data_IF_239057177536
#
_entry.id   IF_239057177536
#
_cell.length_a   1.000
_cell.length_b   1.000
_cell.length_c   1.000
_cell.angle_alpha   90.00
_cell.angle_beta   90.00
_cell.angle_gamma   90.00
#
_symmetry.space_group_name_H-M   'P 1'
#
loop_
_entity.id
_entity.type
_entity.pdbx_description
1 polymer ?
#
# COMPACT_ATOMS: atom_id res chain seq x y z
N UNK A 1 -21.01 20.36 21.33
CA UNK A 1 -19.65 20.04 20.89
C UNK A 1 -19.91 19.07 20.04
N UNK A 2 -20.11 19.04 18.64
CA UNK A 2 -20.26 17.60 17.81
C UNK A 2 -19.28 17.23 17.54
N UNK A 3 -19.10 16.12 18.29
CA UNK A 3 -17.75 15.21 17.70
C UNK A 3 -17.74 14.84 16.42
N UNK A 4 -16.96 15.54 15.74
CA UNK A 4 -17.10 15.05 14.05
C UNK A 4 -15.97 13.68 13.80
N UNK A 5 -16.48 12.39 13.54
CA UNK A 5 -15.92 11.01 13.32
C UNK A 5 -15.76 11.24 11.95
N UNK A 6 -14.20 11.13 11.77
CA UNK A 6 -14.06 11.33 10.61
C UNK A 6 -13.78 9.25 10.19
N UNK A 7 -14.80 8.61 9.35
CA UNK A 7 -14.55 7.72 8.83
C UNK A 7 -13.86 7.37 7.58
N UNK A 8 -13.39 7.05 7.47
CA UNK A 8 -12.01 6.61 6.25
C UNK A 8 -12.42 5.35 5.82
N UNK A 9 -13.71 5.26 4.59
CA UNK A 9 -13.95 3.85 3.91
C UNK A 9 -13.42 3.72 2.62
N UNK A 10 -12.00 3.55 2.41
CA UNK A 10 -11.83 2.81 1.36
C UNK A 10 -11.92 1.34 1.13
N UNK A 11 -12.66 0.89 0.28
CA UNK A 11 -12.36 -0.44 -0.44
C UNK A 11 -11.51 -0.39 -1.26
N UNK A 12 -10.71 -1.54 -0.37
CA UNK A 12 -10.08 -2.12 -1.72
C UNK A 12 -10.48 -3.30 -1.64
N UNK A 13 -11.38 -3.84 -2.09
CA UNK A 13 -11.67 -4.90 -2.80
C UNK A 13 -12.05 -5.03 -4.21
N UNK A 14 -11.55 -5.99 -4.67
CA UNK A 14 -12.22 -6.40 -6.04
C UNK A 14 -13.66 -5.40 -6.64
N UNK A 15 -14.44 -5.61 -5.70
CA UNK A 15 -16.04 -4.82 -6.37
C UNK A 15 -15.47 -3.57 -6.75
N UNK A 16 -14.59 -2.51 -6.51
CA UNK A 16 -14.16 -1.08 -6.55
C UNK A 16 -14.23 -1.45 -8.69
N UNK A 17 -13.02 -2.33 -8.39
CA UNK A 17 -12.82 -2.89 -9.90
C UNK A 17 -14.12 -2.88 -10.63
N UNK A 18 -14.99 -3.98 -10.39
CA UNK A 18 -16.45 -3.65 -11.13
C UNK A 18 -17.40 -2.88 -11.33
N UNK A 19 -17.20 -1.67 -10.75
CA UNK A 19 -17.90 -0.59 -10.12
C UNK A 19 -17.29 0.55 -11.30
N UNK A 20 -16.08 0.29 -10.90
CA UNK A 20 -15.52 1.75 -12.28
C UNK A 20 -15.42 1.02 -13.68
N UNK A 21 -15.64 -0.16 -13.84
CA UNK A 21 -15.84 -0.82 -15.49
C UNK A 21 -17.06 -0.52 -15.86
N UNK A 22 -17.82 -0.03 -15.12
CA UNK A 22 -19.53 0.15 -15.39
C UNK A 22 -19.50 1.83 -15.21
N UNK A 23 -18.78 2.46 -15.09
CA UNK A 23 -18.71 3.93 -14.80
C UNK A 23 -18.24 4.61 -15.95
N UNK A 24 -16.71 3.81 -16.23
CA UNK A 24 -16.22 3.97 -17.82
C UNK A 24 -16.74 4.36 -18.79
N UNK A 25 -17.66 3.38 -19.01
CA UNK A 25 -18.33 3.42 -20.61
C UNK A 25 -19.17 4.34 -20.99
N UNK A 26 -18.71 5.66 -20.39
CA UNK A 26 -19.30 6.86 -20.93
C UNK A 26 -18.46 8.12 -20.88
N UNK A 27 -17.20 8.24 -21.03
CA UNK A 27 -15.94 8.90 -21.50
C UNK A 27 -15.10 8.47 -22.42
N UNK A 28 -15.09 8.45 -23.49
CA UNK A 28 -13.88 8.71 -24.53
C UNK A 28 -12.80 7.98 -24.44
N UNK A 29 -12.90 7.26 -25.19
CA UNK A 29 -11.52 6.36 -26.41
C UNK A 29 -10.25 6.75 -26.13
N UNK A 30 -9.23 6.33 -25.40
CA UNK A 30 -8.31 6.32 -25.07
C UNK A 30 -7.54 4.46 -25.01
N UNK A 31 -7.15 4.32 -26.20
CA UNK A 31 -6.46 3.10 -26.06
C UNK A 31 -5.33 3.07 -25.09
N UNK A 32 -5.68 2.52 -24.10
CA UNK A 32 -4.49 1.83 -22.78
C UNK A 32 -4.86 0.10 -23.07
N UNK A 33 -3.77 -0.48 -23.38
CA UNK A 33 -4.12 -2.31 -23.12
C UNK A 33 -4.00 -2.22 -21.88
N UNK A 34 -5.00 -3.29 -20.93
CA UNK A 34 -5.41 -3.06 -19.91
C UNK A 34 -4.48 -4.87 -19.76
N UNK A 35 -3.21 -4.12 -19.54
CA UNK A 35 -2.22 -4.95 -18.19
C UNK A 35 -2.42 -5.34 -17.03
N UNK A 36 -3.82 -5.68 -16.40
CA UNK A 36 -4.38 -4.77 -15.27
C UNK A 36 -3.69 -6.28 -14.39
N UNK A 37 -2.94 -6.47 -13.58
CA UNK A 37 -2.93 -7.86 -12.73
C UNK A 37 -3.39 -7.37 -11.28
N UNK A 38 -4.35 -8.49 -11.44
CA UNK A 38 -5.12 -8.10 -10.15
C UNK A 38 -4.44 -8.14 -8.87
N UNK A 39 -4.18 -7.68 -7.69
CA UNK A 39 -3.86 -8.28 -6.30
C UNK A 39 -3.90 -9.31 -6.10
N UNK A 40 -5.42 -10.57 -6.59
CA UNK A 40 -5.19 -11.87 -5.81
C UNK A 40 -4.57 -12.50 -7.33
N UNK A 41 -4.60 -12.06 -8.49
CA UNK A 41 -3.20 -12.98 -9.37
C UNK A 41 -1.75 -12.54 -9.27
N UNK A 42 -1.62 -11.06 -8.17
CA UNK A 42 0.16 -11.36 -7.53
C UNK A 42 -0.07 -12.18 -6.54
N UNK A 43 -0.83 -12.37 -5.60
CA UNK A 43 -0.83 -13.26 -4.55
C UNK A 43 -0.90 -14.42 -5.19
N UNK A 44 -1.37 -15.02 -5.64
CA UNK A 44 -1.26 -16.15 -6.64
C UNK A 44 0.29 -16.69 -7.44
N UNK A 45 0.88 -15.84 -7.73
CA UNK A 45 2.36 -16.05 -8.50
C UNK A 45 3.47 -16.23 -6.96
N UNK A 46 2.83 -15.45 -6.32
CA UNK A 46 4.16 -15.93 -5.07
C UNK A 46 3.77 -17.19 -4.07
N UNK A 47 2.95 -17.67 -4.04
CA UNK A 47 3.01 -19.46 -3.65
C UNK A 47 3.85 -20.41 -3.86
N UNK A 48 4.81 -20.15 -4.79
CA UNK A 48 6.12 -21.09 -5.15
C UNK A 48 6.90 -21.41 -3.52
N UNK A 49 7.29 -22.48 -3.70
CA UNK A 49 7.51 -23.38 -2.11
C UNK A 49 9.02 -22.75 -1.67
N UNK A 50 9.32 -21.91 -2.90
CA UNK A 50 10.69 -21.10 -2.76
C UNK A 50 10.68 -20.16 -1.68
N UNK A 51 9.99 -19.72 -0.98
CA UNK A 51 9.30 -18.59 -0.39
C UNK A 51 9.52 -18.85 0.72
N UNK A 52 9.87 -17.90 1.59
CA UNK A 52 9.74 -18.31 3.19
C UNK A 52 8.51 -18.48 3.87
N UNK A 53 7.84 -18.65 4.53
CA UNK A 53 6.44 -18.95 5.15
C UNK A 53 6.87 -18.21 6.60
N UNK A 54 5.91 -17.56 6.79
CA UNK A 54 5.53 -16.72 8.15
C UNK A 54 5.10 -17.88 8.92
N UNK A 55 6.06 -18.43 9.64
CA UNK A 55 5.24 -19.66 10.83
C UNK A 55 5.23 -19.00 12.41
N UNK A 56 5.94 -17.88 12.49
CA UNK A 56 5.59 -17.73 13.86
C UNK A 56 6.25 -15.88 14.25
N UNK A 57 6.40 -15.60 15.77
CA UNK A 57 7.01 -14.52 16.02
C UNK A 57 8.11 -14.36 15.31
N UNK A 58 8.36 -12.86 15.08
CA UNK A 58 10.42 -12.41 14.44
C UNK A 58 10.47 -11.10 15.87
N UNK A 59 11.65 -10.81 16.04
CA UNK A 59 11.90 -9.69 16.28
C UNK A 59 12.17 -8.61 15.28
N UNK A 60 11.13 -7.18 15.57
CA UNK A 60 11.76 -5.99 14.50
C UNK A 60 12.59 -5.31 14.25
N UNK A 61 13.09 -4.81 13.48
CA UNK A 61 14.76 -4.36 13.54
C UNK A 61 14.61 -3.02 12.39
N UNK A 62 14.37 -1.82 12.71
CA UNK A 62 14.23 -0.58 12.34
C UNK A 62 15.80 -0.02 11.90
N UNK A 63 16.22 0.22 10.97
CA UNK A 63 15.32 0.72 9.64
C UNK A 63 14.81 -0.30 8.81
N UNK A 64 15.96 -1.02 9.18
CA UNK A 64 15.65 -2.46 8.16
C UNK A 64 14.55 -3.27 7.56
N UNK A 65 13.66 -3.23 8.06
CA UNK A 65 12.41 -3.73 8.32
C UNK A 65 11.41 -2.51 8.06
N UNK A 66 11.42 -1.48 7.27
CA UNK A 66 11.35 -0.56 6.27
C UNK A 66 11.39 -0.77 4.81
N UNK A 67 12.54 -1.31 4.38
CA UNK A 67 12.70 -1.86 3.33
C UNK A 67 12.18 -3.07 3.12
N UNK A 68 12.84 -3.69 1.48
CA UNK A 68 12.70 -5.12 1.12
C UNK A 68 12.89 -6.43 1.74
N UNK A 69 11.95 -7.25 1.86
CA UNK A 69 11.81 -8.39 2.28
C UNK A 69 11.81 -9.60 1.19
N UNK A 70 12.86 -9.95 0.43
CA UNK A 70 12.76 -10.40 -1.18
C UNK A 70 12.95 -11.82 -0.65
N UNK A 71 13.24 -12.43 0.76
CA UNK A 71 12.99 -13.87 1.18
C UNK A 71 11.05 -14.23 1.06
N UNK A 72 10.18 -13.18 0.99
CA UNK A 72 8.62 -13.61 1.38
C UNK A 72 8.48 -12.99 -0.48
N UNK A 73 7.05 -13.99 -0.44
CA UNK A 73 7.32 -14.25 -1.73
C UNK A 73 5.88 -12.32 -2.33
N UNK A 74 5.51 -11.74 -1.30
CA UNK A 74 5.01 -10.68 -1.22
C UNK A 74 4.88 -9.75 -0.44
N UNK A 75 4.79 -8.03 -0.61
CA UNK A 75 4.86 -7.03 0.39
C UNK A 75 4.42 -5.89 -0.07
N UNK A 76 4.50 -4.97 0.83
CA UNK A 76 3.40 -3.59 0.24
C UNK A 76 4.05 -2.60 1.35
N UNK A 77 3.73 -1.66 0.64
CA UNK A 77 4.33 -0.24 1.17
C UNK A 77 2.87 0.56 0.80
N UNK A 78 2.20 0.85 1.89
CA UNK A 78 0.66 1.48 1.49
C UNK A 78 0.64 2.44 2.00
N UNK A 79 0.03 3.91 1.53
CA UNK A 79 -0.42 4.89 2.24
C UNK A 79 -1.05 5.98 2.03
N UNK A 80 -2.11 6.43 3.28
CA UNK A 80 -3.10 6.82 2.87
C UNK A 80 -3.18 8.25 3.86
N UNK A 81 -4.33 9.06 3.44
CA UNK A 81 -4.53 10.00 4.17
C UNK A 81 -5.62 11.34 3.85
N UNK A 82 -5.43 11.95 4.68
CA UNK A 82 -6.97 13.37 4.38
C UNK A 82 -5.75 14.12 4.97
N UNK A 83 -6.24 15.25 3.22
CA UNK A 83 -5.78 16.27 3.30
C UNK A 83 -6.40 17.56 3.14
N UNK A 84 -6.44 18.65 3.32
CA UNK A 84 -6.50 19.52 2.78
C UNK A 84 -6.16 21.34 2.97
N UNK A 85 -6.12 22.03 1.75
CA UNK A 85 -5.98 23.34 1.48
C UNK A 85 -5.90 24.24 2.59
N UNK A 86 -5.75 25.45 2.42
CA UNK A 86 -5.99 26.23 3.11
C UNK A 86 -7.18 26.97 3.45
N UNK A 87 -7.80 26.85 2.23
CA UNK A 87 -8.97 27.23 1.55
C UNK A 87 -9.97 25.88 2.06
N UNK A 88 -9.66 25.33 2.38
CA UNK A 88 -10.17 23.56 3.44
C UNK A 88 -11.27 23.10 1.82
N UNK A 89 -10.23 22.98 1.20
CA UNK A 89 -10.76 22.16 -0.08
C UNK A 89 -10.22 20.82 0.37
N UNK A 90 -10.68 19.72 0.94
CA UNK A 90 -10.61 18.28 0.93
C UNK A 90 -10.23 17.45 -0.15
N UNK A 91 -8.85 16.45 0.30
CA UNK A 91 -8.30 15.58 -0.48
C UNK A 91 -8.64 14.26 0.63
N UNK A 92 -8.70 12.91 -0.04
CA UNK A 92 -7.96 11.81 0.22
C UNK A 92 -7.12 11.46 -0.46
N UNK A 93 -6.14 10.39 -0.54
CA UNK A 93 -4.99 10.31 -1.32
C UNK A 93 -4.84 8.71 -0.80
N UNK A 94 -4.37 8.13 -1.79
CA UNK A 94 -4.06 6.24 -1.47
C UNK A 94 -2.42 6.68 -2.23
N UNK A 95 -1.35 6.07 -1.94
CA UNK A 95 -0.45 5.26 -2.67
C UNK A 95 0.52 4.21 -2.39
N UNK A 96 0.21 2.99 -3.39
CA UNK A 96 0.61 1.62 -2.92
C UNK A 96 1.96 1.27 -3.33
N UNK A 97 2.95 1.01 -3.38
CA UNK A 97 3.70 -0.25 -3.82
C UNK A 97 3.86 -0.96 -3.29
N UNK A 98 3.70 -2.69 -4.57
CA UNK A 98 3.62 -3.88 -3.95
C UNK A 98 4.90 -4.27 -4.61
N UNK A 99 5.87 -5.39 -3.84
CA UNK A 99 6.08 -6.16 -4.11
C UNK A 99 6.18 -7.94 -4.64
N UNK A 100 6.58 -8.58 -5.96
CA UNK A 100 5.89 -9.71 -6.26
C UNK A 100 7.07 -10.52 -6.54
N UNK A 101 7.32 -11.47 -5.91
CA UNK A 101 8.71 -12.75 -6.12
C UNK A 101 7.66 -13.32 -7.06
N UNK A 102 8.60 -13.51 -8.42
CA UNK A 102 8.07 -14.76 -9.71
C UNK A 102 8.69 -16.17 -9.51
N UNK A 103 9.55 -16.72 -8.04
CA UNK A 103 10.63 -17.37 -7.89
C UNK A 103 11.48 -16.67 -8.00
N UNK A 104 12.51 -17.98 -6.71
CA UNK A 104 13.86 -18.13 -6.60
C UNK A 104 14.60 -18.93 -7.20
N UNK A 105 14.14 -19.14 -8.68
CA UNK A 105 15.12 -20.03 -9.20
C UNK A 105 15.86 -18.94 -10.75
N UNK A 106 17.06 -18.57 -9.55
CA UNK A 106 17.97 -18.34 -10.60
C UNK A 106 18.34 -18.92 -11.66
N UNK A 107 17.46 -18.78 -12.84
CA UNK A 107 17.16 -18.98 -14.25
C UNK A 107 18.17 -17.52 -14.47
N UNK A 108 19.80 -18.25 -14.67
CA UNK A 108 21.17 -17.27 -15.52
C UNK A 108 20.62 -16.70 -16.40
N UNK A 109 19.85 -16.14 -17.07
CA UNK A 109 19.26 -15.37 -18.24
C UNK A 109 19.88 -14.26 -18.51
N UNK A 110 21.04 -14.33 -19.59
CA UNK A 110 22.14 -13.37 -19.53
C UNK A 110 21.44 -12.28 -20.29
N UNK A 111 20.11 -12.19 -20.32
CA UNK A 111 19.40 -10.53 -20.22
C UNK A 111 19.55 -9.37 -19.53
N UNK A 112 19.71 -8.57 -19.72
CA UNK A 112 19.54 -7.26 -18.97
C UNK A 112 18.26 -6.83 -18.21
N UNK A 113 17.20 -7.77 -19.15
CA UNK A 113 15.39 -7.52 -18.52
C UNK A 113 15.06 -8.77 -17.88
N UNK A 114 16.10 -9.41 -17.51
CA UNK A 114 15.85 -10.55 -16.30
C UNK A 114 15.23 -10.41 -15.21
N UNK A 115 14.70 -10.57 -14.74
CA UNK A 115 14.12 -10.50 -12.99
C UNK A 115 13.03 -11.55 -11.91
N UNK A 116 13.81 -11.77 -11.16
CA UNK A 116 12.68 -12.48 -10.12
C UNK A 116 11.61 -12.01 -9.46
N UNK A 117 11.47 -10.15 -10.12
CA UNK A 117 10.70 -9.30 -8.38
C UNK A 117 10.05 -8.59 -9.77
N UNK A 118 8.54 -8.08 -9.11
CA UNK A 118 8.11 -7.08 -10.10
C UNK A 118 7.11 -6.40 -9.51
N UNK A 119 7.17 -5.32 -9.66
CA UNK A 119 6.56 -4.45 -8.71
C UNK A 119 5.43 -4.02 -9.22
N UNK A 120 4.11 -3.31 -8.73
CA UNK A 120 3.12 -2.56 -9.18
C UNK A 120 2.77 -1.73 -8.07
N UNK A 121 2.55 -0.81 -8.49
CA UNK A 121 1.80 0.81 -7.88
C UNK A 121 0.43 0.92 -8.40
N UNK A 122 -0.31 0.97 -6.99
CA UNK A 122 -1.17 2.07 -7.16
C UNK A 122 -1.82 3.39 -6.36
N UNK A 123 -2.22 4.26 -7.18
CA UNK A 123 -2.30 5.44 -6.91
C UNK A 123 -3.71 5.85 -7.22
N UNK A 124 -4.60 6.77 -5.80
CA UNK A 124 -5.63 7.43 -5.88
C UNK A 124 -6.20 9.07 -5.10
N UNK A 125 -6.62 9.00 -5.59
CA UNK A 125 -6.94 10.71 -5.44
C UNK A 125 -8.39 11.19 -5.52
N UNK A 126 -8.75 11.24 -4.35
CA UNK A 126 -10.58 11.83 -4.23
C UNK A 126 -10.46 13.40 -3.72
N UNK A 127 -11.18 14.31 -4.20
CA UNK A 127 -11.27 15.51 -4.60
C UNK A 127 -12.64 15.91 -4.30
N UNK A 128 -12.53 15.49 -3.24
CA UNK A 128 -14.28 15.63 -2.25
C UNK A 128 -15.00 16.86 -3.01
N UNK A 129 -15.03 18.54 -2.82
CA UNK A 129 -15.36 19.32 -3.24
C UNK A 129 -15.86 19.18 -4.69
N UNK A 130 -15.43 18.32 -5.71
CA UNK A 130 -15.64 18.60 -6.77
C UNK A 130 -15.93 17.26 -7.01
N UNK A 131 -16.11 15.91 -6.38
CA UNK A 131 -16.59 15.09 -6.72
C UNK A 131 -16.17 14.35 -7.63
N UNK A 132 -15.01 14.35 -7.58
CA UNK A 132 -13.58 13.80 -8.42
C UNK A 132 -12.91 12.61 -7.43
N UNK A 133 -12.45 11.27 -8.62
CA UNK A 133 -11.93 10.50 -8.19
C UNK A 133 -10.94 9.86 -9.22
N UNK A 134 -9.63 10.27 -9.37
CA UNK A 134 -8.17 9.40 -10.08
C UNK A 134 -7.41 8.65 -9.35
N UNK A 135 -7.61 7.67 -10.62
CA UNK A 135 -6.71 6.60 -10.27
C UNK A 135 -5.60 6.16 -11.39
N UNK A 136 -4.85 5.29 -10.95
CA UNK A 136 -4.07 4.99 -11.66
C UNK A 136 -3.30 3.74 -11.07
N UNK A 137 -2.37 3.21 -12.37
CA UNK A 137 -1.92 1.56 -11.95
C UNK A 137 -0.64 1.72 -12.69
N UNK A 138 0.62 1.13 -12.16
CA UNK A 138 1.61 1.29 -13.01
C UNK A 138 2.22 -0.23 -12.69
N UNK A 139 2.86 -1.00 -13.45
CA UNK A 139 3.51 -2.83 -13.11
C UNK A 139 4.76 -2.27 -13.93
N UNK A 140 6.07 -2.32 -12.96
CA UNK A 140 7.41 -2.59 -13.87
C UNK A 140 8.16 -3.66 -12.88
N UNK A 141 9.23 -4.36 -13.71
CA UNK A 141 9.97 -4.91 -13.75
C UNK A 141 11.00 -4.76 -12.76
N UNK A 142 12.03 -5.31 -11.51
CA UNK A 142 13.39 -5.25 -11.16
C UNK A 142 14.18 -5.27 -12.37
N UNK A 143 14.70 -4.30 -12.99
CA UNK A 143 15.38 -4.47 -14.21
C UNK A 143 16.02 -3.19 -14.41
N UNK A 144 17.06 -3.08 -15.09
CA UNK A 144 17.74 -1.58 -15.33
C UNK A 144 16.69 -0.65 -14.74
N UNK A 145 17.31 -0.76 -13.33
CA UNK A 145 16.74 0.56 -12.05
C UNK A 145 15.31 0.81 -12.66
N UNK A 146 14.49 0.02 -13.59
CA UNK A 146 13.02 1.05 -13.65
C UNK A 146 12.00 0.89 -12.06
N UNK A 147 11.90 -0.23 -10.79
CA UNK A 147 11.69 -0.39 -9.95
C UNK A 147 12.36 -1.32 -9.03
N UNK A 148 12.49 -0.81 -7.70
CA UNK A 148 13.02 -1.63 -6.69
C UNK A 148 12.86 -0.74 -5.11
N UNK A 149 13.44 -1.58 -4.39
CA UNK A 149 13.05 -1.03 -2.96
C UNK A 149 14.74 -1.56 -2.19
N UNK A 150 15.55 -0.33 -1.72
CA UNK A 150 16.27 -0.58 -0.79
C UNK A 150 16.37 -0.04 0.65
N UNK A 151 17.24 -0.30 0.85
CA UNK A 151 17.58 0.27 2.11
C UNK A 151 19.50 0.87 2.40
N UNK A 152 19.52 1.73 2.84
CA UNK A 152 21.75 1.92 2.62
C UNK A 152 22.34 1.38 4.24
N UNK A 153 23.33 1.57 3.60
CA UNK A 153 24.04 1.84 5.40
C UNK A 153 23.84 2.74 6.35
N UNK A 154 23.36 3.66 5.59
CA UNK A 154 22.71 5.36 6.64
C UNK A 154 21.32 5.06 7.12
N UNK A 155 20.62 3.72 6.82
CA UNK A 155 19.17 3.44 7.74
C UNK A 155 18.52 4.32 6.62
N UNK A 156 18.54 5.02 5.11
CA UNK A 156 17.67 5.58 4.45
C UNK A 156 17.22 4.36 4.29
N UNK A 157 15.55 4.22 3.39
CA UNK A 157 15.11 3.61 2.79
C UNK A 157 14.23 3.96 1.61
N UNK A 158 14.68 3.47 0.23
CA UNK A 158 13.53 3.74 -1.13
C UNK A 158 12.73 2.58 -1.77
N UNK A 159 11.91 3.28 -2.16
CA UNK A 159 11.08 1.89 -2.91
C UNK A 159 10.73 2.89 -4.13
N UNK A 160 10.81 2.47 -5.29
CA UNK A 160 10.19 3.05 -6.84
C UNK A 160 9.91 2.22 -7.91
N UNK A 161 8.75 2.56 -8.48
CA UNK A 161 8.74 2.48 -9.66
C UNK A 161 8.91 3.26 -10.69
N UNK A 162 9.50 3.33 -11.62
CA UNK A 162 9.22 4.55 -12.30
C UNK A 162 9.71 5.64 -11.82
N UNK A 163 9.28 6.87 -11.75
CA UNK A 163 9.11 8.28 -11.19
C UNK A 163 8.08 8.37 -10.14
N UNK A 164 7.61 7.48 -9.61
CA UNK A 164 6.42 7.33 -8.42
C UNK A 164 7.84 6.63 -7.69
N UNK A 165 8.11 7.23 -6.62
CA UNK A 165 9.02 7.30 -5.54
C UNK A 165 8.67 7.39 -3.74
N UNK A 166 9.16 6.33 -2.98
CA UNK A 166 9.00 6.48 -1.59
C UNK A 166 10.26 6.63 -0.79
N UNK A 167 10.48 7.92 -0.47
CA UNK A 167 11.99 8.03 0.02
C UNK A 167 11.70 7.98 1.60
N UNK A 168 12.78 7.19 2.40
CA UNK A 168 12.36 7.27 3.83
C UNK A 168 13.53 7.60 5.22
N UNK A 169 13.57 7.86 5.84
CA UNK A 169 14.79 7.76 7.18
C UNK A 169 13.92 7.58 8.77
N UNK A 170 15.01 7.39 9.27
CA UNK A 170 14.43 7.17 10.91
C UNK A 170 14.19 5.58 11.23
N UNK A 171 14.19 5.48 12.27
CA UNK A 171 13.68 3.63 13.38
C UNK A 171 12.17 3.88 13.50
N UNK A 172 11.76 3.82 14.56
CA UNK A 172 10.51 3.79 14.70
C UNK A 172 9.51 4.74 14.65
N UNK A 173 10.02 5.88 14.27
CA UNK A 173 9.14 7.30 13.66
C UNK A 173 9.31 7.77 12.47
N UNK A 174 9.56 6.75 11.22
CA UNK A 174 10.31 7.61 9.92
C UNK A 174 9.62 8.81 9.93
N UNK A 175 10.46 9.33 8.71
CA UNK A 175 10.28 10.65 8.33
C UNK A 175 9.97 9.99 6.90
N UNK A 176 8.97 10.01 5.75
CA UNK A 176 8.79 9.59 4.43
C UNK A 176 8.52 10.79 3.66
N UNK A 177 8.77 10.87 2.69
CA UNK A 177 8.72 11.70 1.05
C UNK A 177 8.05 10.53 0.30
N UNK A 178 6.72 11.03 -0.41
CA UNK A 178 6.36 10.39 -1.30
C UNK A 178 5.73 11.17 -2.64
N UNK A 179 6.55 10.37 -3.78
CA UNK A 179 6.52 11.75 -4.75
C UNK A 179 5.55 10.25 -5.97
N UNK A 180 4.32 11.12 -6.52
CA UNK A 180 4.06 10.56 -7.71
C UNK A 180 3.55 11.09 -8.67
N UNK A 181 3.26 10.77 -10.25
CA UNK A 181 2.89 11.61 -11.36
C UNK A 181 1.94 10.61 -12.13
N UNK A 182 1.07 10.97 -12.20
CA UNK A 182 0.32 10.31 -13.15
C UNK A 182 -0.78 11.03 -14.55
N UNK A 183 -0.57 11.68 -15.35
CA UNK A 183 -1.49 12.56 -15.65
C UNK A 183 -1.43 13.62 -15.38
N UNK A 184 -2.15 14.40 -15.11
CA UNK A 184 -2.78 15.46 -14.65
C UNK A 184 -2.26 15.84 -13.17
N UNK A 185 -2.60 14.40 -12.68
CA UNK A 185 -2.20 14.54 -11.17
C UNK A 185 -0.51 14.34 -10.89
N UNK A 186 0.03 15.15 -9.67
CA UNK A 186 0.85 14.86 -8.97
C UNK A 186 0.38 15.13 -7.61
N UNK A 187 1.56 13.96 -6.72
CA UNK A 187 1.42 14.25 -5.81
C UNK A 187 2.81 14.33 -5.12
N UNK A 188 3.63 15.15 -4.10
CA UNK A 188 4.51 15.50 -3.35
C UNK A 188 4.58 15.58 -2.17
N UNK A 189 4.45 15.07 -0.85
CA UNK A 189 3.81 15.02 0.76
C UNK A 189 5.51 14.54 0.85
N UNK A 190 5.57 15.14 2.32
CA UNK A 190 6.40 14.55 3.41
C UNK A 190 5.57 14.41 4.71
N UNK A 191 5.49 13.33 4.91
CA UNK A 191 5.13 12.62 6.38
C UNK A 191 5.91 12.02 7.08
N UNK A 192 5.33 13.33 8.51
CA UNK A 192 6.26 12.48 9.64
C UNK A 192 5.93 11.76 10.89
N UNK A 193 6.09 10.58 10.89
CA UNK A 193 5.44 9.85 12.00
C UNK A 193 5.42 10.70 13.49
N UNK A 194 4.32 10.89 14.23
CA UNK A 194 3.93 11.37 15.37
C UNK A 194 3.73 10.71 16.87
N UNK A 195 4.03 9.05 16.08
CA UNK A 195 4.00 8.20 17.11
C UNK A 195 4.86 6.66 16.81
N UNK A 196 5.24 6.18 17.88
CA UNK A 196 5.61 4.90 17.68
C UNK A 196 5.03 3.80 16.89
N UNK A 197 5.99 3.13 15.91
CA UNK A 197 5.60 2.03 15.26
C UNK A 197 4.45 0.93 15.89
N UNK A 198 3.13 0.93 15.44
CA UNK A 198 2.83 -0.31 15.71
C UNK A 198 2.61 -1.99 15.40
N UNK A 199 3.23 -2.72 16.12
CA UNK A 199 3.40 -4.12 15.44
C UNK A 199 1.29 -4.53 15.54
N UNK A 200 1.11 -5.04 14.24
CA UNK A 200 -0.19 -5.10 14.29
C UNK A 200 -0.40 -6.78 14.66
N UNK A 201 -1.40 -7.30 15.48
CA UNK A 201 -1.48 -8.35 15.93
C UNK A 201 -1.31 -9.04 17.13
N UNK A 202 -0.57 -10.29 16.46
CA UNK A 202 0.52 -10.59 18.27
C UNK A 202 1.95 -9.84 17.62
N UNK A 203 2.50 -8.98 18.62
CA UNK A 203 3.60 -8.41 18.28
C UNK A 203 4.32 -8.39 16.79
N UNK A 204 3.49 -8.15 16.01
CA UNK A 204 3.83 -7.85 14.23
C UNK A 204 3.29 -9.14 13.49
N UNK A 205 2.96 -10.20 14.37
CA UNK A 205 2.74 -11.35 13.26
C UNK A 205 0.83 -11.48 13.57
N UNK A 206 0.63 -11.11 12.34
CA UNK A 206 -0.91 -11.08 11.55
C UNK A 206 -1.62 -12.18 11.18
N UNK A 207 -2.67 -12.95 11.61
CA UNK A 207 -3.21 -14.02 11.21
C UNK A 207 -4.19 -13.94 10.01
N UNK A 208 -3.94 -14.59 8.91
CA UNK A 208 -5.09 -14.18 8.35
C UNK A 208 -5.81 -15.73 7.89
N UNK A 209 -5.14 -17.07 8.21
CA UNK A 209 -6.29 -18.12 7.89
C UNK A 209 -5.43 -18.83 9.17
N UNK A 210 -5.94 -20.62 9.21
CA UNK A 210 -5.44 -21.37 10.32
C UNK A 210 -4.54 -22.24 9.44
N UNK A 211 -4.01 -22.10 8.28
CA UNK A 211 -3.13 -22.67 7.63
C UNK A 211 -1.50 -22.22 7.80
N UNK A 212 -0.57 -23.05 7.47
CA UNK A 212 0.73 -22.98 8.17
C UNK A 212 1.18 -22.33 7.23
N UNK A 213 1.81 -20.82 7.13
CA UNK A 213 1.98 -19.90 6.54
C UNK A 213 1.15 -18.60 6.01
N UNK A 214 -0.01 -19.17 7.00
CA UNK A 214 -1.20 -18.33 6.33
C UNK A 214 -1.41 -16.85 7.61
N UNK A 215 -0.18 -16.15 7.54
CA UNK A 215 -0.05 -15.12 8.26
C UNK A 215 0.82 -13.84 7.56
N UNK A 216 0.92 -12.86 8.52
CA UNK A 216 2.04 -11.79 7.32
C UNK A 216 2.57 -11.08 8.87
N UNK A 217 3.80 -10.53 8.36
CA UNK A 217 4.27 -9.60 9.50
C UNK A 217 3.76 -8.36 9.50
N UNK A 218 3.20 -7.42 9.58
CA UNK A 218 2.97 -6.53 9.72
C UNK A 218 2.92 -5.12 10.91
N UNK A 219 3.27 -3.48 10.57
CA UNK A 219 3.27 -2.88 11.59
C UNK A 219 2.47 -1.87 10.62
N UNK A 220 2.30 -0.59 11.42
CA UNK A 220 1.62 0.56 11.04
C UNK A 220 2.46 1.56 11.49
N UNK A 221 2.63 2.90 10.86
CA UNK A 221 2.21 4.43 11.56
C UNK A 221 1.51 4.85 11.44
N UNK A 222 0.66 4.53 12.43
CA UNK A 222 -0.68 4.67 12.49
C UNK A 222 -1.36 6.55 12.29
N UNK A 223 -0.20 7.41 12.66
CA UNK A 223 -0.17 8.70 12.64
C UNK A 223 0.82 9.52 12.35
N UNK A 224 0.70 10.02 10.94
CA UNK A 224 2.26 10.57 10.23
C UNK A 224 1.02 12.06 9.88
N UNK A 225 1.95 13.10 10.64
CA UNK A 225 2.06 14.31 10.20
C UNK A 225 2.00 15.25 8.69
N UNK A 226 1.09 15.20 7.93
CA UNK A 226 1.87 14.98 6.57
C UNK A 226 1.42 16.84 5.68
N UNK A 227 2.29 17.45 5.22
CA UNK A 227 2.11 17.97 4.71
C UNK A 227 3.03 18.46 2.85
N UNK A 228 2.74 19.29 2.18
CA UNK A 228 2.92 19.19 0.63
C UNK A 228 2.50 19.78 -0.55
N UNK A 229 2.36 19.64 -1.71
CA UNK A 229 1.64 19.55 -2.64
C UNK A 229 0.92 18.73 -3.00
N UNK A 230 -0.32 19.08 -4.16
CA UNK A 230 -1.13 18.06 -4.53
C UNK A 230 -1.18 18.91 -6.16
N UNK A 231 -1.53 18.81 -7.31
CA UNK A 231 -0.96 19.12 -8.92
C UNK A 231 -2.46 18.95 -9.15
N UNK A 232 -3.47 19.63 -10.03
CA UNK A 232 -4.49 19.01 -10.92
C UNK A 232 -4.02 19.54 -12.19
N UNK A 233 -3.53 19.32 -13.41
CA UNK A 233 -2.80 19.95 -14.48
C UNK A 233 -1.87 21.47 -14.04
N UNK A 234 -2.36 22.65 -14.16
CA UNK A 234 -1.75 23.39 -14.21
C UNK A 234 -2.17 24.66 -12.36
N UNK A 235 -2.82 23.37 -11.96
CA UNK A 235 -3.22 24.04 -10.68
C UNK A 235 -2.52 23.15 -9.30
N UNK A 236 -1.45 23.96 -8.84
CA UNK A 236 -0.59 23.50 -7.58
C UNK A 236 -1.05 24.04 -6.28
N UNK A 237 -1.51 23.07 -5.57
CA UNK A 237 -2.35 23.34 -4.15
C UNK A 237 -1.44 22.98 -3.18
N UNK A 238 -0.78 23.75 -2.06
CA UNK A 238 -0.64 23.39 -1.19
C UNK A 238 -1.22 22.67 0.20
N UNK A 239 -1.31 21.45 0.44
CA UNK A 239 -2.02 20.37 1.26
C UNK A 239 -1.24 20.08 2.84
N UNK A 240 -2.06 20.08 3.94
CA UNK A 240 -1.65 19.77 5.43
C UNK A 240 -2.66 18.60 5.48
N UNK A 241 -2.41 17.89 6.56
CA UNK A 241 -3.15 17.06 7.24
C UNK A 241 -2.59 15.72 7.84
N UNK A 242 -3.02 14.23 7.91
CA UNK A 242 -2.75 13.49 8.35
C UNK A 242 -2.93 11.98 7.16
N UNK A 243 -1.82 11.45 7.91
CA UNK A 243 -1.61 10.16 6.80
C UNK A 243 -1.35 8.83 8.27
N UNK A 244 -1.32 7.81 7.49
CA UNK A 244 -1.23 6.42 7.81
C UNK A 244 -0.34 5.60 6.74
N UNK A 245 0.31 4.84 7.08
CA UNK A 245 0.81 4.21 6.68
C UNK A 245 1.12 1.98 7.40
N UNK A 246 1.08 1.88 6.03
CA UNK A 246 1.29 0.29 6.38
C UNK A 246 2.01 -0.43 5.78
N UNK A 247 2.89 -1.27 6.35
CA UNK A 247 4.14 -2.54 6.19
C UNK A 247 3.39 -4.08 6.32
N UNK A 248 3.60 -4.38 5.28
CA UNK A 248 3.09 -6.10 5.34
C UNK A 248 3.88 -6.87 4.30
N UNK A 249 4.44 -8.30 5.29
CA UNK A 249 5.38 -8.95 3.87
C UNK A 249 4.78 -10.43 4.26
N UNK A 250 4.05 -11.14 3.20
CA UNK A 250 4.31 -12.47 3.42
C UNK A 250 4.46 -13.30 2.02
N UNK A 251 4.18 -14.80 2.39
CA UNK A 251 3.94 -15.87 1.01
C UNK A 251 2.67 -16.18 0.59
N UNK A 252 1.90 -16.70 2.12
CA UNK A 252 0.67 -16.77 1.67
C UNK A 252 -0.03 -16.28 2.19
N UNK A 253 -0.73 -14.71 2.25
CA UNK A 253 -1.61 -14.02 3.66
C UNK A 253 -3.14 -14.66 3.73
N UNK A 254 -3.30 -14.74 2.46
CA UNK A 254 -4.79 -15.72 2.08
C UNK A 254 -5.25 -17.10 2.01
N UNK A 255 -6.08 -17.10 2.14
CA UNK A 255 -6.45 -19.05 1.57
C UNK A 255 -7.11 -18.95 0.40
N UNK A 256 -7.71 -20.20 -0.06
CA UNK A 256 -7.93 -20.42 -1.47
C UNK A 256 -9.44 -19.89 -1.34
N UNK A 257 -10.23 -20.07 -0.29
CA UNK A 257 -11.70 -19.26 -0.09
C UNK A 257 -11.91 -17.79 0.12
N UNK A 258 -10.77 -17.17 0.46
CA UNK A 258 -11.05 -15.84 1.14
C UNK A 258 -10.26 -14.91 -0.44
N UNK A 259 -11.03 -14.17 -0.88
CA UNK A 259 -11.20 -13.59 -2.18
C UNK A 259 -10.75 -12.20 -2.29
N UNK A 260 -10.64 -11.28 -0.90
CA UNK A 260 -10.45 -10.12 -0.31
C UNK A 260 -10.05 -9.42 0.69
N UNK A 261 -10.50 -8.33 1.10
CA UNK A 261 -10.66 -8.02 2.81
C UNK A 261 -11.45 -6.24 2.30
N UNK A 262 -11.32 -5.74 3.31
CA UNK A 262 -11.91 -4.26 3.25
C UNK A 262 -11.25 -4.01 4.88
N UNK A 263 -10.01 -2.80 4.67
CA UNK A 263 -9.79 -2.39 5.78
C UNK A 263 -9.78 -0.86 5.67
N UNK A 264 -10.02 -0.67 7.18
CA UNK A 264 -9.95 0.51 8.22
C UNK A 264 -9.03 0.72 8.67
N UNK A 265 -8.24 2.15 8.77
CA UNK A 265 -7.86 2.95 9.72
C UNK A 265 -8.31 4.08 10.03
N UNK A 266 -8.98 4.10 11.58
CA UNK A 266 -9.55 5.48 11.95
C UNK A 266 -8.51 6.09 13.28
N UNK A 267 -8.47 7.49 13.18
CA UNK A 267 -7.72 8.24 14.16
C UNK A 267 -8.89 9.32 14.76
N UNK A 268 -8.61 9.05 16.03
CA UNK A 268 -9.78 9.50 16.63
C UNK A 268 -9.21 10.93 17.28
N UNK A 269 -9.88 11.85 17.72
CA UNK A 269 -9.62 13.39 18.25
C UNK A 269 -9.21 12.99 19.71
N UNK A 270 -9.37 12.05 20.41
CA UNK A 270 -8.32 11.88 21.73
C UNK A 270 -7.10 11.25 21.91
N UNK A 271 -6.53 10.96 20.13
CA UNK A 271 -5.49 10.70 19.92
C UNK A 271 -5.45 9.17 19.87
N UNK A 272 -6.32 8.24 20.48
CA UNK A 272 -6.41 6.91 20.26
C UNK A 272 -6.45 6.69 18.08
N UNK A 273 -5.94 5.58 18.01
CA UNK A 273 -5.99 4.64 16.36
C UNK A 273 -6.26 3.00 16.49
N UNK A 274 -7.12 3.27 15.51
CA UNK A 274 -7.77 1.53 15.14
C UNK A 274 -7.90 1.38 14.04
N UNK A 275 -6.84 -0.08 13.72
CA UNK A 275 -6.95 -0.45 12.36
C UNK A 275 -7.88 -1.79 12.72
N UNK A 276 -8.64 -2.01 11.32
CA UNK A 276 -9.39 -3.35 11.61
C UNK A 276 -9.54 -3.76 10.13
N UNK A 277 -9.71 -4.68 9.89
CA UNK A 277 -10.00 -5.83 8.62
C UNK A 277 -10.54 -6.56 8.72
N UNK A 278 -12.05 -6.85 7.77
CA UNK A 278 -12.74 -8.09 7.29
C UNK A 278 -12.27 -8.89 6.37
N UNK A 279 -11.89 -9.96 6.39
CA UNK A 279 -11.65 -10.87 4.67
C UNK A 279 -12.50 -11.21 4.76
N UNK A 280 -12.91 -11.45 3.09
CA UNK A 280 -14.85 -11.75 2.61
C UNK A 280 -14.16 -13.15 1.87
N UNK A 281 -14.82 -14.01 1.91
CA UNK A 281 -15.10 -14.97 1.61
C UNK A 281 -15.78 -15.40 0.48
N UNK A 282 -15.38 -16.30 -0.51
CA UNK A 282 -16.51 -16.37 -1.95
C UNK A 282 -18.13 -16.56 -1.58
N UNK A 283 -18.64 -16.98 -0.14
CA UNK A 283 -20.01 -17.13 0.11
C UNK A 283 -20.42 -15.90 0.57
N UNK A 284 -19.43 -14.42 0.23
CA UNK A 284 -19.45 -13.25 0.51
C UNK A 284 -20.16 -12.93 2.30
N UNK A 285 -18.89 -13.61 2.92
CA UNK A 285 -19.36 -13.52 4.32
C UNK A 285 -17.90 -13.28 4.74
N UNK A 286 -17.95 -12.45 6.15
CA UNK A 286 -17.28 -12.42 6.66
C UNK A 286 -16.13 -13.59 7.37
N UNK A 287 -14.94 -13.81 7.51
CA UNK A 287 -13.73 -15.03 7.96
C UNK A 287 -13.87 -14.70 9.49
N UNK A 288 -13.78 -15.44 9.75
CA UNK A 288 -13.54 -15.70 11.45
C UNK A 288 -12.22 -15.26 12.07
N UNK A 289 -11.21 -15.20 10.63
CA UNK A 289 -9.98 -14.48 11.44
C UNK A 289 -10.00 -12.84 10.98
N UNK A 290 -10.83 -12.55 10.40
CA UNK A 290 -10.96 -11.03 10.35
C UNK A 290 -10.81 -10.32 11.96
N UNK A 291 -9.88 -9.40 11.96
CA UNK A 291 -8.90 -8.98 13.19
C UNK A 291 -8.87 -7.59 12.89
N UNK A 292 -8.20 -6.79 14.62
CA UNK A 292 -7.55 -4.97 14.22
C UNK A 292 -6.91 -5.04 15.35
N UNK A 293 -6.16 -4.16 15.66
CA UNK A 293 -5.33 -3.49 16.39
C UNK A 293 -5.86 -1.86 17.10
#
# INVERSE_FOLDING_TARGET
>A
AKRFLIIFVFFTSVTIFFAISNVTNNTANLGTSRLGMDIQTAFNFSQSDNFQQVTGLREFTFPDDHGPHPDYGVEWWYFTGNLSTEEKRHFGYQLTLFRVGLGQEEVKRESNWSTSQLYMGHLALSDVQNTKFYAFERISREALDLAGAVVSDEGNFRIWIDDWIIDGAGLDQPTVRILAREGSLKIDLTLQSTKPVILNGQSGLSRKNQEIGGASYYYSCTRMATEGFISLGQQKMQVSGQSWMDREWSTSALSEKQIGWDWFGLQFSDGRDLMLYQLLTEDGKVDSTSSGT
#
